data_IF_361877958104
#
_entry.id   IF_361877958104
#
_cell.length_a   1.000
_cell.length_b   1.000
_cell.length_c   1.000
_cell.angle_alpha   90.00
_cell.angle_beta   90.00
_cell.angle_gamma   90.00
#
_symmetry.space_group_name_H-M   'P 1'
#
loop_
_entity.id
_entity.type
_entity.pdbx_description
1 polymer ?
#
# COMPACT_ATOMS: atom_id res chain seq x y z
N UNK A 1 -24.73 60.89 26.68
CA UNK A 1 -23.77 59.10 26.51
C UNK A 1 -24.35 58.82 25.51
N UNK A 2 -23.96 59.03 23.86
CA UNK A 2 -24.19 58.83 23.10
C UNK A 2 -23.73 57.29 22.89
N UNK A 3 -24.27 56.14 22.72
CA UNK A 3 -24.37 55.12 22.01
C UNK A 3 -23.59 54.63 20.71
N UNK A 4 -22.52 54.73 20.44
CA UNK A 4 -22.47 54.28 18.35
C UNK A 4 -22.99 53.26 17.82
N UNK A 5 -23.63 53.69 16.87
CA UNK A 5 -24.23 52.85 15.77
C UNK A 5 -23.87 51.47 15.69
N UNK A 6 -22.63 51.18 15.67
CA UNK A 6 -21.67 49.77 15.51
C UNK A 6 -21.73 49.51 16.61
N UNK A 7 -22.11 49.53 17.83
CA UNK A 7 -22.48 48.73 19.20
C UNK A 7 -23.92 48.15 19.08
N UNK A 8 -24.53 49.05 18.51
CA UNK A 8 -26.27 48.31 18.66
C UNK A 8 -26.19 47.10 17.56
N UNK A 9 -25.60 47.05 16.07
CA UNK A 9 -25.26 46.35 15.10
C UNK A 9 -24.57 44.98 15.58
N UNK A 10 -23.62 45.43 16.97
CA UNK A 10 -23.11 43.45 17.21
C UNK A 10 -23.74 43.00 18.37
N UNK A 11 -24.37 43.55 19.14
CA UNK A 11 -25.53 42.95 20.17
C UNK A 11 -26.50 42.38 19.18
N UNK A 12 -27.09 42.76 18.08
CA UNK A 12 -27.99 42.14 17.45
C UNK A 12 -28.01 40.87 17.21
N UNK A 13 -26.64 40.70 16.16
CA UNK A 13 -25.65 40.02 15.90
C UNK A 13 -25.39 38.57 16.65
N UNK A 14 -25.14 39.00 18.27
CA UNK A 14 -25.06 37.99 19.21
C UNK A 14 -25.88 36.96 19.55
N UNK A 15 -27.26 37.65 19.61
CA UNK A 15 -28.54 37.33 19.75
C UNK A 15 -29.40 36.83 18.85
N UNK A 16 -29.23 36.84 17.80
CA UNK A 16 -29.42 35.89 16.64
C UNK A 16 -28.75 34.86 16.33
N UNK A 17 -27.59 34.71 16.64
CA UNK A 17 -26.37 33.45 16.53
C UNK A 17 -27.37 32.37 17.85
N UNK A 18 -27.49 32.99 19.31
CA UNK A 18 -27.62 32.53 20.54
C UNK A 18 -28.99 31.72 19.91
N UNK A 19 -30.04 32.02 19.67
CA UNK A 19 -30.50 31.44 19.70
C UNK A 19 -31.56 30.47 18.31
N UNK A 20 -30.41 30.53 17.41
CA UNK A 20 -30.11 29.54 16.27
C UNK A 20 -29.97 28.30 16.72
N UNK A 21 -28.71 28.46 17.89
CA UNK A 21 -27.77 27.40 18.27
C UNK A 21 -28.94 26.51 19.63
N UNK A 22 -29.92 27.30 19.93
CA UNK A 22 -30.41 26.86 21.07
C UNK A 22 -31.77 26.03 20.30
N UNK A 23 -31.96 26.15 19.35
CA UNK A 23 -33.09 25.74 18.05
C UNK A 23 -32.72 24.19 17.85
N UNK A 24 -31.84 24.22 17.52
CA UNK A 24 -30.83 22.68 16.95
C UNK A 24 -30.68 21.42 17.81
N UNK A 25 -30.93 22.23 19.13
CA UNK A 25 -30.15 21.11 20.10
C UNK A 25 -31.62 21.07 21.10
N UNK A 26 -32.87 21.39 20.67
CA UNK A 26 -34.14 20.65 21.21
C UNK A 26 -35.15 20.09 20.15
N UNK A 27 -34.08 19.63 18.91
CA UNK A 27 -35.44 19.07 17.63
C UNK A 27 -34.44 17.99 17.13
N UNK A 28 -33.75 17.00 18.22
CA UNK A 28 -33.41 15.91 17.94
C UNK A 28 -34.63 14.37 18.35
N UNK A 29 -35.15 13.67 16.98
CA UNK A 29 -35.84 12.42 17.52
C UNK A 29 -35.77 11.52 18.09
N UNK A 30 -36.24 11.18 19.05
CA UNK A 30 -35.57 9.76 20.31
C UNK A 30 -35.94 8.58 18.82
N UNK A 31 -34.52 8.33 18.54
CA UNK A 31 -34.90 6.68 17.77
C UNK A 31 -34.82 5.77 18.97
N UNK A 32 -36.02 5.51 19.24
CA UNK A 32 -36.13 4.10 20.20
C UNK A 32 -37.11 3.21 19.67
N UNK A 33 -36.46 2.88 18.29
CA UNK A 33 -37.74 1.45 17.70
C UNK A 33 -36.88 0.97 16.49
N UNK A 34 -35.72 0.19 16.62
CA UNK A 34 -35.03 -0.11 15.88
C UNK A 34 -34.38 -1.74 16.31
N UNK A 35 -34.01 -1.77 17.47
CA UNK A 35 -33.23 -2.93 18.48
C UNK A 35 -34.10 -4.05 18.66
N UNK A 36 -35.30 -4.10 18.20
CA UNK A 36 -36.05 -5.45 18.44
C UNK A 36 -36.92 -6.34 17.30
N UNK A 37 -36.07 -6.24 15.98
CA UNK A 37 -36.46 -6.53 14.91
C UNK A 37 -35.29 -7.78 14.43
N UNK A 38 -33.79 -7.71 14.91
CA UNK A 38 -33.06 -8.43 14.52
C UNK A 38 -32.43 -9.75 15.24
N UNK A 39 -33.43 -9.83 16.28
CA UNK A 39 -33.09 -11.24 17.11
C UNK A 39 -34.50 -12.59 17.06
N UNK A 40 -35.02 -12.37 15.45
CA UNK A 40 -35.80 -14.07 15.58
C UNK A 40 -35.65 -14.23 14.33
N UNK A 41 -35.03 -14.35 13.40
CA UNK A 41 -34.51 -14.66 12.15
C UNK A 41 -33.41 -15.66 12.05
N UNK A 42 -32.83 -16.48 13.06
CA UNK A 42 -31.94 -17.22 12.71
C UNK A 42 -32.75 -18.77 13.69
N UNK A 43 -33.27 -19.26 13.22
CA UNK A 43 -33.24 -20.68 13.38
C UNK A 43 -34.45 -21.16 13.07
N UNK A 44 -35.05 -22.51 12.54
CA UNK A 44 -34.50 -23.43 12.27
C UNK A 44 -33.76 -24.11 11.03
N UNK A 45 -32.81 -24.55 10.69
CA UNK A 45 -32.50 -25.86 9.55
C UNK A 45 -31.34 -26.83 10.35
N UNK A 46 -31.58 -27.06 11.48
CA UNK A 46 -30.76 -28.57 11.79
C UNK A 46 -31.92 -28.93 12.60
N UNK A 47 -32.85 -30.23 11.63
CA UNK A 47 -33.29 -31.34 11.97
C UNK A 47 -33.97 -31.44 11.26
N UNK A 48 -32.90 -32.17 10.12
CA UNK A 48 -33.72 -33.40 9.18
C UNK A 48 -32.05 -34.12 8.58
N UNK A 49 -31.38 -34.82 9.02
CA UNK A 49 -30.80 -35.92 8.82
C UNK A 49 -29.91 -37.32 9.41
N UNK A 50 -30.75 -37.39 10.84
CA UNK A 50 -30.24 -39.17 11.23
C UNK A 50 -31.40 -39.83 11.01
N UNK A 51 -31.02 -40.56 9.79
CA UNK A 51 -31.70 -41.80 9.79
C UNK A 51 -31.14 -42.72 8.42
N UNK A 52 -30.19 -43.36 8.21
CA UNK A 52 -30.65 -44.49 7.59
C UNK A 52 -28.96 -45.05 7.69
N UNK A 53 -28.95 -46.39 8.40
CA UNK A 53 -27.83 -47.82 8.67
C UNK A 53 -27.21 -48.34 7.32
N UNK A 54 -26.40 -48.47 7.60
CA UNK A 54 -25.84 -49.65 6.27
C UNK A 54 -25.19 -49.50 5.09
N UNK A 55 -24.50 -49.02 4.22
CA UNK A 55 -23.58 -50.23 3.48
C UNK A 55 -21.93 -49.58 3.54
N UNK A 56 -21.45 -50.30 4.27
CA UNK A 56 -20.27 -50.59 4.38
C UNK A 56 -19.25 -51.31 3.84
N UNK A 57 -18.02 -51.08 3.57
CA UNK A 57 -17.12 -51.93 3.03
C UNK A 57 -17.08 -52.80 1.71
N UNK A 58 -16.21 -51.48 0.81
CA UNK A 58 -15.53 -52.05 -0.24
C UNK A 58 -14.85 -51.37 -1.18
N UNK A 59 -14.63 -49.68 -0.39
CA UNK A 59 -14.13 -48.94 -1.33
C UNK A 59 -12.59 -47.93 -0.55
N UNK A 60 -12.11 -48.96 0.19
CA UNK A 60 -11.43 -47.81 0.90
C UNK A 60 -9.75 -48.40 0.34
N UNK A 61 -9.76 -49.71 -0.54
CA UNK A 61 -8.69 -49.98 -0.84
C UNK A 61 -7.71 -49.35 -2.45
N UNK A 62 -9.08 -49.49 -2.91
CA UNK A 62 -8.88 -48.43 -4.13
C UNK A 62 -8.48 -46.75 -4.18
N UNK A 63 -8.74 -46.30 -2.96
CA UNK A 63 -8.47 -44.51 -2.88
C UNK A 63 -7.21 -44.59 -2.59
N UNK A 64 -6.26 -45.37 -2.03
CA UNK A 64 -4.70 -45.34 -1.32
C UNK A 64 -3.66 -45.87 -2.83
N UNK A 65 -4.07 -46.38 -3.34
CA UNK A 65 -3.51 -46.81 -4.65
C UNK A 65 -3.45 -45.44 -5.74
N UNK A 66 -4.07 -44.67 -5.97
CA UNK A 66 -4.22 -43.71 -6.59
C UNK A 66 -3.81 -41.94 -5.95
N UNK A 67 -3.83 -42.26 -5.12
CA UNK A 67 -2.57 -41.21 -4.12
C UNK A 67 -1.27 -41.44 -4.22
N UNK A 68 -0.89 -42.43 -4.04
CA UNK A 68 0.57 -43.24 -4.00
C UNK A 68 1.14 -42.38 -5.67
N UNK A 69 0.58 -42.60 -6.68
CA UNK A 69 0.74 -42.95 -8.07
C UNK A 69 0.82 -41.11 -8.47
N UNK A 70 0.48 -40.23 -7.70
CA UNK A 70 0.22 -39.15 -8.19
C UNK A 70 1.27 -38.19 -7.44
N UNK A 71 1.48 -38.76 -5.90
CA UNK A 71 2.84 -37.90 -5.26
C UNK A 71 4.11 -38.01 -6.07
N UNK A 72 4.61 -39.18 -7.09
CA UNK A 72 5.53 -39.69 -7.24
C UNK A 72 5.85 -39.16 -8.57
N UNK A 73 4.98 -38.60 -9.33
CA UNK A 73 5.38 -37.56 -10.77
C UNK A 73 4.67 -36.47 -10.52
N UNK A 74 4.95 -35.76 -9.09
CA UNK A 74 4.66 -34.44 -9.08
C UNK A 74 6.40 -33.73 -8.33
N UNK A 75 7.18 -34.61 -7.34
CA UNK A 75 8.00 -34.39 -6.88
C UNK A 75 9.58 -34.59 -8.13
N UNK A 76 9.51 -34.29 -9.41
CA UNK A 76 10.16 -34.90 -10.42
C UNK A 76 10.19 -33.51 -11.23
N UNK A 77 9.22 -32.85 -11.23
CA UNK A 77 9.45 -31.53 -11.61
C UNK A 77 9.66 -30.16 -11.00
N UNK A 78 9.65 -30.22 -9.82
CA UNK A 78 10.01 -29.31 -8.79
C UNK A 78 11.53 -28.98 -8.62
N UNK A 79 12.61 -29.99 -8.65
CA UNK A 79 13.95 -29.52 -8.65
C UNK A 79 14.93 -28.94 -9.96
N UNK A 80 14.21 -28.41 -10.51
CA UNK A 80 14.84 -28.22 -11.90
C UNK A 80 14.38 -25.98 -11.76
N UNK A 81 14.07 -25.60 -10.66
CA UNK A 81 14.41 -24.34 -10.36
C UNK A 81 15.11 -23.58 -8.89
N UNK A 82 16.73 -23.22 -9.33
CA UNK A 82 17.31 -22.92 -8.10
C UNK A 82 17.12 -21.72 -7.70
N UNK A 83 16.66 -21.75 -6.18
CA UNK A 83 16.18 -20.41 -6.38
C UNK A 83 17.41 -19.26 -6.07
N UNK A 84 16.87 -18.27 -6.72
CA UNK A 84 18.15 -17.22 -6.57
C UNK A 84 18.50 -16.74 -5.06
N UNK A 85 19.28 -16.55 -4.98
CA UNK A 85 19.62 -16.61 -3.05
C UNK A 85 19.37 -14.78 -2.79
N UNK A 86 18.36 -14.99 -2.28
CA UNK A 86 17.81 -13.65 -2.04
C UNK A 86 18.98 -12.95 -0.98
N UNK A 87 20.07 -13.22 -1.00
CA UNK A 87 21.05 -12.73 0.03
C UNK A 87 21.92 -11.44 -1.10
N UNK A 88 22.23 -11.63 -2.52
CA UNK A 88 22.87 -11.27 -3.35
C UNK A 88 22.39 -9.54 -3.47
N UNK A 89 20.44 -10.08 -3.81
CA UNK A 89 19.64 -9.07 -4.13
C UNK A 89 19.70 -7.65 -2.62
N UNK A 90 19.59 -8.26 -1.91
CA UNK A 90 19.94 -7.13 -0.49
C UNK A 90 21.46 -6.84 -0.37
N UNK A 91 22.67 -7.43 -0.65
CA UNK A 91 23.94 -7.46 -0.51
C UNK A 91 24.42 -6.02 -2.28
N UNK A 92 23.73 -6.23 -2.78
CA UNK A 92 23.59 -5.45 -4.09
C UNK A 92 22.62 -4.08 -4.06
N UNK A 93 21.70 -3.79 -3.16
CA UNK A 93 20.99 -2.68 -2.71
C UNK A 93 22.06 -1.95 -1.92
N UNK A 94 22.49 -2.38 -0.88
CA UNK A 94 22.79 -1.81 -0.02
C UNK A 94 24.59 -1.75 -0.48
N UNK A 95 25.17 -2.27 -1.68
CA UNK A 95 26.60 -1.70 -2.09
C UNK A 95 26.55 -0.51 -3.07
N UNK A 96 25.27 -0.44 -3.34
CA UNK A 96 25.01 0.82 -4.33
C UNK A 96 24.76 1.84 -3.40
N UNK A 97 24.23 2.02 -2.47
CA UNK A 97 24.29 2.75 -0.98
C UNK A 97 25.24 3.53 -0.63
N UNK A 98 26.09 2.49 -0.77
CA UNK A 98 27.68 2.66 -0.22
C UNK A 98 28.37 3.58 -1.20
N UNK A 99 28.27 3.09 -2.42
CA UNK A 99 28.57 3.89 -3.88
C UNK A 99 27.99 5.24 -4.32
N UNK A 100 26.98 5.35 -3.65
CA UNK A 100 26.19 6.64 -4.05
C UNK A 100 26.80 7.44 -2.53
N UNK A 101 27.17 7.05 -1.54
CA UNK A 101 27.22 7.94 -0.32
C UNK A 101 29.06 8.00 -0.77
N UNK A 102 29.88 8.00 -1.02
CA UNK A 102 31.26 8.05 -2.10
C UNK A 102 31.22 9.27 -3.03
N UNK A 103 30.24 9.27 -4.12
CA UNK A 103 30.06 10.31 -4.81
C UNK A 103 29.64 11.50 -4.94
N UNK A 104 28.53 11.79 -3.17
CA UNK A 104 28.30 12.73 -2.89
C UNK A 104 28.84 13.56 -2.05
N UNK A 105 29.89 12.88 -1.11
CA UNK A 105 30.74 13.91 -0.36
C UNK A 105 29.88 14.95 0.83
N UNK A 106 28.45 14.54 0.84
CA UNK A 106 27.52 15.34 2.26
C UNK A 106 27.53 14.35 2.96
N UNK A 107 28.42 14.65 3.99
CA UNK A 107 28.16 14.63 5.45
C UNK A 107 26.63 14.36 5.77
N UNK A 108 25.85 13.73 6.60
CA UNK A 108 24.50 13.14 7.01
C UNK A 108 24.51 14.37 8.36
N UNK A 109 23.99 15.42 7.78
CA UNK A 109 23.64 16.27 9.10
C UNK A 109 22.88 15.47 9.73
N UNK A 110 22.01 15.52 11.27
CA UNK A 110 21.42 14.82 12.03
C UNK A 110 20.24 15.88 11.68
N UNK A 111 19.94 16.15 10.04
CA UNK A 111 18.94 17.15 10.37
C UNK A 111 17.23 16.46 10.44
N UNK A 112 16.74 16.55 11.50
CA UNK A 112 15.06 16.45 11.73
C UNK A 112 14.32 16.28 10.45
N UNK A 113 12.83 15.80 10.82
CA UNK A 113 11.99 15.11 9.68
C UNK A 113 11.96 16.60 9.03
N UNK A 114 12.47 16.50 7.70
CA UNK A 114 11.89 17.74 6.75
C UNK A 114 10.18 17.64 5.97
N UNK A 115 9.19 17.98 6.36
CA UNK A 115 7.80 18.02 6.00
C UNK A 115 7.91 17.98 4.69
N UNK A 116 8.89 19.40 3.94
CA UNK A 116 8.52 19.48 2.13
C UNK A 116 9.00 18.35 1.38
N UNK A 117 10.05 18.05 2.14
CA UNK A 117 10.67 16.88 1.45
C UNK A 117 10.03 15.45 1.69
N UNK A 118 9.43 15.22 2.68
CA UNK A 118 8.75 13.91 3.03
C UNK A 118 7.14 13.65 2.07
N UNK A 119 6.65 14.96 2.35
CA UNK A 119 5.56 15.04 1.48
C UNK A 119 5.58 15.19 -0.12
N UNK A 120 6.78 15.40 -0.69
CA UNK A 120 6.49 15.35 -2.00
C UNK A 120 5.90 14.25 -2.91
N UNK A 121 5.59 14.40 -4.28
CA UNK A 121 5.15 12.95 -4.94
C UNK A 121 6.82 12.17 -5.04
N UNK A 122 6.24 10.75 -4.85
CA UNK A 122 7.14 9.63 -4.93
C UNK A 122 7.12 9.02 -6.52
N UNK A 123 8.24 9.60 -6.87
CA UNK A 123 8.69 9.21 -8.63
C UNK A 123 9.68 8.35 -9.16
N UNK A 124 9.52 7.85 -10.24
CA UNK A 124 10.86 7.29 -10.92
C UNK A 124 11.05 7.46 -12.20
N UNK A 125 12.02 8.17 -12.89
CA UNK A 125 11.65 7.37 -14.36
C UNK A 125 11.86 9.31 -14.70
N UNK A 126 11.52 9.66 -16.36
CA UNK A 126 11.24 11.03 -16.81
C UNK A 126 10.16 11.44 -16.59
N UNK A 127 9.75 12.49 -15.99
CA UNK A 127 8.26 13.03 -16.04
C UNK A 127 7.70 14.00 -17.11
N UNK A 128 8.61 13.27 -18.27
CA UNK A 128 8.47 14.10 -19.67
C UNK A 128 7.84 12.31 -20.52
N UNK A 129 8.19 11.18 -19.61
CA UNK A 129 7.84 10.35 -20.48
C UNK A 129 6.08 10.26 -20.92
N UNK A 130 6.36 9.19 -21.93
CA UNK A 130 4.73 9.07 -22.81
C UNK A 130 3.73 8.40 -22.34
N UNK A 131 4.16 7.62 -20.84
CA UNK A 131 3.49 6.75 -20.39
C UNK A 131 3.90 7.32 -19.11
N UNK A 132 2.47 7.71 -18.21
CA UNK A 132 2.61 7.95 -16.77
C UNK A 132 2.25 6.63 -15.91
N UNK A 133 2.25 5.82 -14.67
CA UNK A 133 1.89 5.40 -13.99
C UNK A 133 1.62 5.72 -12.97
N UNK A 134 0.65 5.37 -12.23
CA UNK A 134 0.51 5.64 -11.26
C UNK A 134 -0.14 4.49 -9.94
N UNK A 135 0.60 3.62 -9.04
CA UNK A 135 1.07 2.59 -8.86
C UNK A 135 0.15 2.98 -7.05
N UNK A 136 -0.97 2.64 -6.85
CA UNK A 136 -1.35 2.62 -5.00
C UNK A 136 -0.95 1.04 -4.47
N UNK A 137 -0.26 1.37 -3.57
CA UNK A 137 0.38 0.42 -3.09
C UNK A 137 0.18 0.59 -1.27
N UNK A 138 0.05 -0.42 -0.50
CA UNK A 138 0.46 -1.14 0.75
C UNK A 138 2.12 -1.54 1.23
N UNK A 139 2.51 -1.85 1.95
CA UNK A 139 3.83 -1.97 2.43
C UNK A 139 3.67 -3.59 2.87
N UNK A 140 1.97 -3.78 3.88
CA UNK A 140 2.32 -5.09 4.05
C UNK A 140 1.59 -6.02 3.36
N UNK A 141 1.26 -5.60 1.90
CA UNK A 141 0.17 -6.49 1.21
C UNK A 141 1.17 -7.11 0.55
N UNK A 142 1.17 -8.55 0.40
CA UNK A 142 1.68 -9.78 -0.09
C UNK A 142 1.51 -9.59 -1.67
N UNK A 143 0.54 -8.99 -2.43
CA UNK A 143 0.36 -9.37 -3.82
C UNK A 143 1.26 -7.61 -3.93
N UNK A 144 1.22 -6.87 -3.19
CA UNK A 144 2.21 -5.40 -3.93
C UNK A 144 3.80 -6.32 -3.22
N UNK A 145 4.21 -6.83 -2.68
CA UNK A 145 5.52 -7.61 -2.68
C UNK A 145 5.77 -8.80 -3.63
N UNK A 146 4.73 -9.60 -3.95
CA UNK A 146 4.98 -10.47 -5.41
C UNK A 146 4.94 -9.20 -6.61
N UNK A 147 4.21 -8.49 -6.90
CA UNK A 147 4.61 -7.41 -7.91
C UNK A 147 6.30 -7.04 -8.09
N UNK A 148 6.38 -6.43 -6.91
CA UNK A 148 7.46 -5.64 -7.00
C UNK A 148 8.80 -6.65 -6.78
N UNK A 149 8.68 -7.76 -6.75
CA UNK A 149 9.82 -8.87 -6.42
C UNK A 149 9.67 -9.61 -7.78
N UNK A 150 8.75 -9.87 -9.00
CA UNK A 150 8.70 -10.43 -9.55
C UNK A 150 8.52 -10.16 -10.56
N UNK A 151 8.28 -8.68 -11.04
CA UNK A 151 7.85 -7.67 -12.11
C UNK A 151 8.17 -6.28 -12.01
N UNK A 152 8.18 -5.60 -11.05
CA UNK A 152 8.47 -3.99 -10.94
C UNK A 152 10.27 -3.97 -11.54
N UNK A 153 11.44 -5.06 -11.25
CA UNK A 153 12.83 -4.45 -11.85
C UNK A 153 12.57 -4.62 -13.22
N UNK A 154 11.90 -5.40 -14.12
CA UNK A 154 11.85 -5.86 -15.37
C UNK A 154 11.26 -4.79 -15.68
N UNK A 155 10.16 -4.08 -15.42
CA UNK A 155 9.33 -2.87 -15.73
C UNK A 155 10.46 -1.50 -15.33
N UNK A 156 11.26 -1.55 -14.85
CA UNK A 156 11.93 -0.16 -14.28
C UNK A 156 13.30 -0.19 -15.34
N UNK A 157 13.50 -1.67 -15.60
CA UNK A 157 14.85 -1.49 -16.47
C UNK A 157 14.50 -1.20 -17.94
N UNK A 158 13.23 -1.88 -18.70
CA UNK A 158 12.75 -2.30 -20.05
C UNK A 158 12.41 -0.63 -20.23
N UNK A 159 11.18 0.23 -19.61
CA UNK A 159 10.61 1.58 -19.99
C UNK A 159 10.98 2.58 -19.04
N UNK A 160 11.29 2.18 -17.45
CA UNK A 160 11.76 3.42 -16.84
C UNK A 160 12.94 3.89 -17.31
N UNK A 161 13.81 3.29 -16.74
CA UNK A 161 15.22 3.80 -17.03
C UNK A 161 15.48 4.38 -18.71
N UNK A 162 14.44 3.64 -20.02
CA UNK A 162 14.56 3.70 -21.21
C UNK A 162 14.04 5.27 -21.45
N UNK A 163 13.24 6.02 -20.63
CA UNK A 163 12.24 6.92 -20.31
C UNK A 163 11.11 6.77 -21.31
N UNK A 164 10.51 5.90 -21.14
CA UNK A 164 9.22 4.99 -21.69
C UNK A 164 8.29 5.50 -20.60
N UNK A 165 8.37 5.07 -19.51
CA UNK A 165 7.43 5.45 -18.30
C UNK A 165 8.05 5.93 -17.40
N UNK A 166 6.61 7.04 -16.84
CA UNK A 166 6.79 8.03 -15.65
C UNK A 166 6.63 6.88 -14.42
N UNK A 167 7.28 6.77 -13.34
CA UNK A 167 5.99 5.55 -12.54
C UNK A 167 6.36 6.26 -10.99
N UNK A 168 4.60 6.47 -10.76
CA UNK A 168 4.43 7.62 -9.29
C UNK A 168 4.21 6.24 -8.30
N UNK A 169 4.30 6.59 -7.45
CA UNK A 169 4.55 5.16 -5.96
C UNK A 169 3.07 6.30 -5.14
N UNK A 170 1.96 6.13 -4.98
CA UNK A 170 1.31 6.50 -3.96
C UNK A 170 0.90 5.39 -2.57
N UNK A 171 0.94 5.82 -1.27
CA UNK A 171 0.47 5.06 -0.52
C UNK A 171 -0.91 4.88 -0.42
N UNK A 172 -1.28 3.36 -0.09
CA UNK A 172 -2.85 2.93 0.59
C UNK A 172 -2.39 1.83 1.23
N UNK A 173 -2.00 2.37 2.47
CA UNK A 173 -2.38 1.79 3.71
C UNK A 173 -3.19 1.19 4.12
N UNK A 174 -3.18 -0.37 4.20
CA UNK A 174 -4.47 -1.24 4.58
C UNK A 174 -4.69 -1.32 6.01
N UNK A 175 -3.55 -1.05 6.78
CA UNK A 175 -3.26 -1.59 8.50
C UNK A 175 -2.11 -0.52 8.79
N UNK A 176 -2.44 -0.14 9.98
CA UNK A 176 -1.68 0.83 11.08
C UNK A 176 -0.07 0.47 10.60
N UNK A 177 0.34 -0.97 10.55
CA UNK A 177 1.62 -1.31 10.16
C UNK A 177 2.33 -0.54 8.78
N UNK A 178 1.19 -0.96 8.04
CA UNK A 178 1.43 0.13 6.72
C UNK A 178 1.60 1.27 6.66
N UNK A 179 1.23 2.40 7.09
CA UNK A 179 1.04 3.32 7.93
C UNK A 179 2.15 3.61 8.18
N UNK A 180 2.83 2.82 9.35
CA UNK A 180 3.52 3.43 9.69
C UNK A 180 5.24 3.20 8.65
N UNK A 181 5.07 1.98 8.02
CA UNK A 181 5.66 1.78 7.18
C UNK A 181 5.65 2.75 6.11
N UNK A 182 4.91 3.28 5.70
CA UNK A 182 4.81 5.01 4.83
C UNK A 182 5.16 5.85 5.32
N UNK A 183 5.12 6.00 6.40
CA UNK A 183 5.78 7.10 6.84
C UNK A 183 7.47 6.89 7.44
N UNK A 184 7.63 5.77 7.62
CA UNK A 184 9.57 5.83 7.64
C UNK A 184 9.83 5.99 6.05
N UNK A 185 9.30 5.40 4.79
CA UNK A 185 9.90 5.32 3.67
C UNK A 185 9.43 6.92 3.04
N UNK A 186 8.73 7.69 3.79
CA UNK A 186 9.10 9.00 3.27
C UNK A 186 10.01 9.78 3.84
N UNK A 187 10.78 9.21 4.93
CA UNK A 187 11.47 9.84 5.66
C UNK A 187 13.02 9.53 5.54
N UNK A 188 13.00 8.65 4.07
CA UNK A 188 14.41 8.72 3.41
C UNK A 188 14.67 9.85 2.21
N UNK A 189 16.05 9.73 1.96
CA UNK A 189 16.22 10.83 0.85
C UNK A 189 15.42 10.46 -0.10
N UNK A 190 14.92 11.09 -0.91
CA UNK A 190 14.12 10.74 -2.05
C UNK A 190 14.64 10.26 -3.11
N UNK A 191 15.59 10.12 -3.31
CA UNK A 191 16.05 9.23 -4.69
C UNK A 191 16.70 7.65 -3.89
N UNK A 192 16.48 7.36 -2.32
CA UNK A 192 15.96 6.18 -1.84
C UNK A 192 15.35 5.69 -1.44
N UNK A 193 14.08 6.35 -1.89
CA UNK A 193 13.01 6.08 -1.53
C UNK A 193 12.62 4.85 -2.03
N UNK A 194 12.68 4.61 -3.63
CA UNK A 194 12.60 3.43 -4.08
C UNK A 194 12.98 2.18 -3.62
N UNK A 195 14.41 2.36 -3.54
CA UNK A 195 15.07 1.61 -3.17
C UNK A 195 14.99 0.66 -1.53
N UNK A 196 14.39 1.54 -1.14
CA UNK A 196 13.95 0.85 0.61
C UNK A 196 12.61 0.58 0.33
N UNK A 197 11.67 1.33 -0.32
CA UNK A 197 10.12 0.60 -0.86
C UNK A 197 10.73 -1.09 -1.38
N UNK A 198 11.65 -0.89 -2.62
CA UNK A 198 11.54 -2.67 -3.09
C UNK A 198 12.71 -3.68 -1.65
N UNK A 199 13.29 -2.83 -0.53
CA UNK A 199 13.81 -3.36 0.17
C UNK A 199 12.27 -4.02 1.32
N UNK A 200 11.90 -3.26 1.44
CA UNK A 200 10.91 -3.81 2.61
C UNK A 200 9.79 -4.37 1.64
N UNK A 201 9.34 -4.63 0.41
CA UNK A 201 8.68 -5.51 -0.45
C UNK A 201 9.46 -6.74 -0.17
N UNK A 202 10.67 -6.88 -0.51
CA UNK A 202 11.40 -8.09 -0.53
C UNK A 202 11.80 -8.87 0.63
N UNK A 203 11.42 -8.19 1.70
CA UNK A 203 12.19 -8.72 3.15
C UNK A 203 10.67 -8.64 3.78
N UNK A 204 9.30 -8.46 3.49
CA UNK A 204 8.21 -7.87 3.88
C UNK A 204 7.99 -9.14 4.87
N UNK A 205 8.01 -10.46 4.54
CA UNK A 205 7.90 -11.61 5.96
C UNK A 205 9.11 -11.78 6.86
N UNK A 206 9.93 -10.83 6.77
CA UNK A 206 10.95 -10.92 7.80
C UNK A 206 10.40 -9.31 8.52
N UNK A 207 10.21 -8.67 8.36
CA UNK A 207 10.22 -6.93 9.13
C UNK A 207 8.58 -7.05 9.38
N UNK A 208 7.05 -7.22 8.61
CA UNK A 208 6.28 -7.37 8.83
C UNK A 208 5.36 -8.30 9.96
N UNK A 209 5.98 -9.56 9.84
CA UNK A 209 5.00 -10.67 10.39
C UNK A 209 6.49 -11.13 11.85
N UNK A 210 7.06 -10.26 11.85
CA UNK A 210 8.11 -10.39 13.24
C UNK A 210 7.19 -10.19 14.56
N UNK A 211 7.81 -10.76 15.71
CA UNK A 211 7.48 -10.57 16.99
C UNK A 211 7.63 -9.12 17.50
N UNK A 212 8.49 -8.06 16.64
CA UNK A 212 8.55 -6.67 17.04
C UNK A 212 8.58 -6.36 15.37
N UNK A 213 6.78 -5.94 15.02
CA UNK A 213 7.12 -5.02 13.66
C UNK A 213 7.59 -3.95 13.29
N UNK A 214 7.84 -2.98 14.65
CA UNK A 214 8.04 -1.74 14.36
C UNK A 214 9.72 -1.64 15.08
N UNK A 215 10.29 -2.41 15.53
CA UNK A 215 11.59 -2.54 16.04
C UNK A 215 12.65 -2.83 14.32
N UNK A 216 11.95 -3.94 13.71
CA UNK A 216 12.04 -4.78 12.61
C UNK A 216 12.39 -3.63 11.50
N UNK A 217 11.27 -2.78 11.29
CA UNK A 217 11.19 -1.42 10.41
C UNK A 217 12.23 -0.58 10.61
N UNK A 218 12.59 -0.18 12.32
CA UNK A 218 13.63 0.91 12.29
C UNK A 218 14.34 0.42 11.85
N UNK A 219 15.21 -0.91 12.36
CA UNK A 219 16.22 -1.83 11.93
C UNK A 219 16.70 -1.34 10.22
N UNK A 220 15.27 -1.83 9.58
CA UNK A 220 15.52 -1.65 8.14
C UNK A 220 15.53 -0.15 7.73
N UNK A 221 15.03 0.85 8.29
CA UNK A 221 14.89 2.04 7.84
C UNK A 221 16.47 2.71 8.36
N UNK A 222 17.29 2.31 9.05
CA UNK A 222 18.83 2.62 9.57
C UNK A 222 19.38 2.13 8.82
N UNK A 223 19.12 0.87 7.65
CA UNK A 223 20.10 0.50 6.69
C UNK A 223 19.76 1.87 5.63
N UNK A 224 19.01 2.03 5.57
CA UNK A 224 18.34 3.36 4.01
C UNK A 224 19.02 5.09 4.80
N UNK A 225 19.42 4.72 6.20
CA UNK A 225 20.07 6.44 6.53
C UNK A 225 18.85 6.58 7.43
N UNK A 226 17.55 6.34 7.50
CA UNK A 226 17.13 7.05 9.12
C UNK A 226 17.57 6.49 10.50
N UNK A 227 17.87 7.03 10.78
CA UNK A 227 18.41 6.91 12.36
C UNK A 227 17.08 6.68 13.52
N UNK A 228 17.27 6.06 14.50
CA UNK A 228 15.87 5.82 15.41
C UNK A 228 15.20 7.23 15.93
N UNK A 229 16.49 8.09 16.26
CA UNK A 229 15.30 9.48 16.11
C UNK A 229 14.62 10.12 15.08
N UNK A 230 14.67 10.00 13.58
CA UNK A 230 14.30 10.47 12.65
C UNK A 230 13.18 9.55 12.88
N UNK A 231 13.64 8.64 12.77
CA UNK A 231 12.83 7.14 12.27
C UNK A 231 11.24 7.27 13.31
N UNK A 232 11.42 7.53 14.73
CA UNK A 232 10.64 7.87 16.13
C UNK A 232 9.74 9.29 15.35
N UNK A 233 10.61 10.19 14.88
CA UNK A 233 10.11 11.34 14.47
C UNK A 233 8.64 11.23 13.22
N UNK A 234 9.01 10.37 12.60
CA UNK A 234 8.01 10.27 11.37
C UNK A 234 7.24 9.76 11.38
N UNK A 235 7.49 8.20 12.24
CA UNK A 235 6.53 7.53 12.68
C UNK A 235 5.25 8.10 12.85
N UNK A 236 5.39 9.34 14.04
CA UNK A 236 4.68 9.52 15.35
C UNK A 236 3.89 11.46 14.61
N UNK A 237 4.54 11.55 13.17
CA UNK A 237 4.03 12.64 12.73
C UNK A 237 3.03 12.63 11.87
N UNK A 238 1.70 13.90 12.65
CA UNK A 238 0.79 13.61 11.86
C UNK A 238 0.27 14.34 10.76
N UNK A 239 1.38 15.34 10.53
CA UNK A 239 1.15 16.00 9.01
C UNK A 239 1.75 14.73 8.13
N UNK A 240 2.84 14.28 8.11
CA UNK A 240 3.48 13.31 7.35
C UNK A 240 1.80 12.24 6.95
N UNK A 241 1.75 11.18 8.12
CA UNK A 241 0.26 10.63 8.45
C UNK A 241 -1.14 11.34 7.90
N UNK A 242 -1.51 12.11 7.92
CA UNK A 242 -2.62 13.12 7.11
C UNK A 242 -1.73 13.19 5.63
N UNK A 243 -0.65 13.49 5.11
CA UNK A 243 -0.45 13.11 3.96
C UNK A 243 -0.71 11.96 3.18
N UNK A 244 -0.24 11.02 3.91
CA UNK A 244 -0.05 9.17 3.69
C UNK A 244 -1.99 8.99 3.44
N UNK A 245 -2.80 9.46 4.44
CA UNK A 245 -4.02 8.78 4.23
C UNK A 245 -4.78 9.83 3.14
N UNK A 246 -4.10 11.17 2.90
CA UNK A 246 -4.94 11.76 1.88
C UNK A 246 -4.42 11.18 0.40
N UNK A 247 -3.57 10.35 0.37
CA UNK A 247 -2.90 10.14 -0.96
C UNK A 247 -3.76 8.53 -1.12
N UNK A 248 -4.25 8.01 -0.11
CA UNK A 248 -5.61 6.74 0.00
C UNK A 248 -6.74 7.45 -0.84
N UNK A 249 -7.20 8.39 0.70
CA UNK A 249 -8.72 9.17 -0.22
C UNK A 249 -8.39 9.64 -1.51
N UNK A 250 -7.65 10.06 -1.95
CA UNK A 250 -7.20 10.91 -3.32
C UNK A 250 -7.83 9.28 -4.48
N UNK A 251 -6.66 8.34 -3.65
CA UNK A 251 -7.10 6.78 -4.82
C UNK A 251 -8.10 6.63 -4.69
N UNK A 252 -8.99 6.36 -3.75
CA UNK A 252 -10.85 6.13 -3.51
C UNK A 252 -11.73 6.69 -4.01
N UNK A 253 -11.27 8.51 -4.07
CA UNK A 253 -12.55 8.93 -4.64
C UNK A 253 -12.40 9.21 -5.85
N UNK A 254 -11.07 9.24 -6.64
CA UNK A 254 -10.70 9.82 -7.97
C UNK A 254 -11.01 8.75 -8.79
N UNK A 255 -10.18 7.44 -7.83
CA UNK A 255 -9.88 6.38 -8.90
C UNK A 255 -10.90 5.06 -9.02
N UNK A 256 -11.45 5.05 -7.89
CA UNK A 256 -12.15 4.10 -6.95
C UNK A 256 -11.35 2.64 -6.69
N UNK A 257 -10.25 3.36 -5.88
CA UNK A 257 -9.47 2.51 -5.86
C UNK A 257 -9.55 1.34 -4.71
N UNK A 258 -9.89 0.15 -4.75
CA UNK A 258 -10.70 -0.48 -3.76
C UNK A 258 -9.47 -1.90 -2.75
N UNK A 259 -8.65 -2.35 -3.99
CA UNK A 259 -7.47 -2.87 -3.35
C UNK A 259 -5.89 -2.74 -3.87
N UNK A 260 -5.05 -3.19 -3.28
CA UNK A 260 -3.64 -2.72 -3.63
C UNK A 260 -2.83 -4.34 -4.02
N UNK A 261 -2.16 -4.14 -4.75
CA UNK A 261 -1.62 -2.84 -5.78
C UNK A 261 -2.90 -2.85 -6.77
N UNK A 262 -3.13 -1.24 -7.24
CA UNK A 262 -3.90 -0.85 -8.42
C UNK A 262 -3.03 -0.14 -8.95
N UNK A 263 -2.67 -0.16 -10.26
CA UNK A 263 -2.14 0.70 -11.49
C UNK A 263 -3.54 1.03 -12.52
N UNK A 264 -2.89 2.61 -12.38
CA UNK A 264 -3.65 3.71 -13.18
C UNK A 264 -2.70 4.37 -14.03
N UNK A 265 -2.85 4.00 -14.97
CA UNK A 265 -2.00 4.45 -16.23
C UNK A 265 -2.81 5.48 -17.45
N UNK A 266 -2.08 6.29 -17.60
CA UNK A 266 -2.06 7.66 -18.45
C UNK A 266 -3.99 8.37 -17.86
N UNK A 267 -3.80 8.40 -16.73
CA UNK A 267 -4.56 8.99 -15.85
C UNK A 267 -5.75 8.98 -15.87
N UNK A 268 -5.98 7.57 -16.28
CA UNK A 268 -7.63 6.63 -16.40
C UNK A 268 -7.53 5.75 -17.74
N UNK A 269 -6.60 6.02 -19.02
CA UNK A 269 -6.95 5.33 -20.18
C UNK A 269 -6.74 4.06 -19.96
N UNK A 270 -6.03 3.73 -18.83
CA UNK A 270 -6.01 1.54 -18.55
C UNK A 270 -5.86 1.10 -16.94
N UNK A 271 -6.10 1.02 -16.86
CA UNK A 271 -6.27 -0.05 -15.24
C UNK A 271 -6.29 -1.00 -14.98
N UNK A 272 -5.06 -1.71 -14.12
CA UNK A 272 -5.00 -2.67 -13.85
C UNK A 272 -5.21 -2.98 -12.32
N UNK A 273 -5.60 -4.12 -11.60
CA UNK A 273 -5.56 -4.50 -9.97
C UNK A 273 -4.85 -5.79 -9.97
N UNK A 274 -4.37 -5.63 -9.05
CA UNK A 274 -3.87 -7.01 -8.29
C UNK A 274 -2.60 -7.38 -8.91
N UNK A 275 -1.87 -8.38 -8.23
CA UNK A 275 -0.46 -8.62 -8.92
C UNK A 275 -0.67 -8.82 -10.30
N UNK A 276 -0.05 -8.85 -11.19
CA UNK A 276 0.34 -8.75 -12.61
C UNK A 276 1.73 -9.02 -13.23
N UNK A 277 1.79 -9.89 -13.90
CA UNK A 277 2.63 -10.18 -14.77
C UNK A 277 3.42 -9.09 -15.47
N UNK A 278 4.98 -8.95 -15.66
CA UNK A 278 5.56 -8.33 -16.69
C UNK A 278 4.70 -8.29 -18.08
N UNK A 279 4.62 -9.27 -18.89
CA UNK A 279 4.09 -9.38 -19.94
C UNK A 279 2.95 -8.70 -19.98
N UNK A 280 1.71 -8.24 -18.92
CA UNK A 280 0.81 -7.76 -18.93
C UNK A 280 0.90 -6.51 -19.27
N UNK A 281 2.05 -5.41 -18.62
CA UNK A 281 2.30 -4.48 -18.74
C UNK A 281 2.83 -4.27 -20.39
N UNK A 282 3.86 -4.46 -20.54
CA UNK A 282 4.13 -5.06 -21.46
C UNK A 282 3.62 -4.51 -22.77
N UNK A 283 2.17 -5.59 -22.72
CA UNK A 283 1.36 -5.40 -24.25
C UNK A 283 0.54 -4.14 -24.00
N UNK A 284 0.13 -3.15 -22.56
CA UNK A 284 -0.21 -2.37 -22.84
C UNK A 284 0.73 -1.18 -23.11
N UNK A 285 2.25 -1.25 -22.70
CA UNK A 285 3.02 -0.31 -22.97
C UNK A 285 3.38 -0.13 -24.53
N UNK A 286 3.24 -1.73 -24.94
CA UNK A 286 3.97 -1.28 -26.01
C UNK A 286 2.82 -0.70 -27.32
N UNK A 287 1.53 -0.58 -26.24
CA UNK A 287 0.58 -0.70 -27.59
C UNK A 287 0.43 1.08 -27.75
N UNK A 288 0.26 1.43 -26.60
CA UNK A 288 0.61 2.98 -26.27
C UNK A 288 2.00 3.90 -26.63
N UNK A 289 2.96 3.21 -26.31
CA UNK A 289 4.29 3.69 -27.41
C UNK A 289 3.79 3.85 -28.91
N UNK A 290 3.43 2.62 -29.33
CA UNK A 290 3.09 2.80 -30.73
C UNK A 290 1.73 3.71 -31.33
N UNK A 291 1.27 4.08 -30.48
CA UNK A 291 -0.15 5.29 -30.51
C UNK A 291 1.10 6.69 -30.36
N UNK A 292 1.90 6.61 -29.66
CA UNK A 292 2.32 7.80 -29.50
C UNK A 292 3.36 8.09 -30.31
N UNK A 293 3.89 7.19 -31.18
CA UNK A 293 4.92 6.86 -32.06
C UNK A 293 6.73 6.90 -31.68
N UNK A 294 6.19 6.32 -31.08
CA UNK A 294 7.80 6.02 -29.83
C UNK A 294 7.72 4.57 -30.36
N UNK A 295 8.96 4.65 -31.10
CA UNK A 295 9.76 2.86 -31.10
C UNK A 295 10.52 2.60 -30.20
#
# INVERSE_FOLDING_TARGET
MQLNKKSILLFGFVVTIVATIAFVLTSRPSSSIAEEKMANSIAPVVEKAVTTESVAADTEEAVVEATEKVAETVEEEAVKKAPVPKKDLVLEALTISQEVKEQTGTETSPEGLNLITATTERTIGDSKAPITVIEYASLTCSHCAAFHNASFNKIKKTYIETGKVYWILREFPLDKLALKASQAARCTQPSMYFNFVEVLFSSQDRWAHSDDPLGALEKTAGLAGVNADLFNECINNRDLETHVLKNMQTGQKQWEVKSTPTFIINYGEERMSGTRKFEEFQEIFDKLLQKAGVQ
#
